data_IF_857589229540
#
_entry.id   IF_857589229540
#
_cell.length_a   1.000
_cell.length_b   1.000
_cell.length_c   1.000
_cell.angle_alpha   90.00
_cell.angle_beta   90.00
_cell.angle_gamma   90.00
#
_symmetry.space_group_name_H-M   'P 1'
#
loop_
_entity.id
_entity.type
_entity.pdbx_description
1 polymer ?
#
# COMPACT_ATOMS: atom_id res chain seq x y z
N UNK A 1 -28.37 35.97 -4.31
CA UNK A 1 -27.23 35.66 -5.37
C UNK A 1 -26.27 34.72 -5.25
N UNK A 2 -26.74 33.14 -5.02
CA UNK A 2 -26.01 32.56 -4.59
C UNK A 2 -24.22 32.77 -5.38
N UNK A 3 -23.58 32.16 -5.35
CA UNK A 3 -22.18 32.56 -6.16
C UNK A 3 -21.95 31.63 -6.92
N UNK A 4 -21.32 31.46 -7.81
CA UNK A 4 -21.58 30.77 -8.79
C UNK A 4 -20.92 29.18 -9.11
N UNK A 5 -19.68 29.78 -7.92
CA UNK A 5 -19.16 28.77 -7.41
C UNK A 5 -19.96 27.28 -6.59
N UNK A 6 -21.41 27.87 -6.40
CA UNK A 6 -21.94 26.99 -5.63
C UNK A 6 -23.03 26.32 -6.27
N UNK A 7 -22.62 26.23 -7.51
CA UNK A 7 -24.01 26.04 -8.48
C UNK A 7 -23.88 24.28 -8.58
N UNK A 8 -24.91 23.76 -8.14
CA UNK A 8 -24.45 22.00 -8.03
C UNK A 8 -24.29 21.18 -9.27
N UNK A 9 -23.84 21.94 -10.55
CA UNK A 9 -23.53 21.75 -11.89
C UNK A 9 -21.46 21.75 -11.73
N UNK A 10 -21.04 22.71 -10.94
CA UNK A 10 -19.86 23.02 -10.88
C UNK A 10 -19.21 22.13 -9.63
N UNK A 11 -20.13 21.96 -8.89
CA UNK A 11 -19.57 21.44 -7.87
C UNK A 11 -19.52 19.87 -8.01
N UNK A 12 -20.53 19.23 -8.68
CA UNK A 12 -20.43 17.83 -8.97
C UNK A 12 -18.85 18.10 -10.03
N UNK A 13 -18.98 18.46 -10.65
CA UNK A 13 -17.87 18.79 -11.47
C UNK A 13 -16.42 18.79 -11.20
N UNK A 14 -16.60 19.92 -10.11
CA UNK A 14 -15.00 19.75 -9.29
C UNK A 14 -15.07 18.13 -8.76
N UNK A 15 -15.76 18.06 -7.69
CA UNK A 15 -15.71 16.85 -7.15
C UNK A 15 -15.76 15.58 -8.09
N UNK A 16 -16.22 15.52 -9.01
CA UNK A 16 -16.16 14.20 -9.83
C UNK A 16 -14.59 14.30 -10.44
N UNK A 17 -13.81 15.15 -10.92
CA UNK A 17 -12.80 15.27 -11.81
C UNK A 17 -11.91 15.09 -10.03
N UNK A 18 -11.72 15.85 -8.95
CA UNK A 18 -10.89 15.44 -8.04
C UNK A 18 -11.24 14.23 -7.34
N UNK A 19 -12.15 13.42 -7.54
CA UNK A 19 -11.84 12.04 -7.12
C UNK A 19 -11.49 11.43 -7.48
N UNK A 20 -12.18 12.07 -9.13
CA UNK A 20 -11.93 10.62 -10.11
C UNK A 20 -10.14 10.52 -10.28
N UNK A 21 -9.24 11.81 -9.86
CA UNK A 21 -7.89 11.72 -10.20
C UNK A 21 -7.23 10.93 -8.85
N UNK A 22 -8.18 11.55 -7.56
CA UNK A 22 -7.37 10.69 -6.54
C UNK A 22 -7.64 9.18 -6.51
N UNK A 23 -8.90 8.65 -7.13
CA UNK A 23 -9.41 7.04 -6.67
C UNK A 23 -8.57 6.63 -8.19
N UNK A 24 -7.90 7.11 -9.10
CA UNK A 24 -6.66 6.75 -10.01
C UNK A 24 -5.78 6.41 -9.75
N UNK A 25 -5.33 7.74 -9.12
CA UNK A 25 -3.78 7.38 -8.31
C UNK A 25 -4.39 6.70 -7.08
N UNK A 26 -4.66 6.55 -6.53
CA UNK A 26 -4.81 4.94 -5.32
C UNK A 26 -4.76 3.93 -5.62
N UNK A 27 -5.60 3.61 -7.36
CA UNK A 27 -5.34 2.49 -8.07
C UNK A 27 -4.05 2.29 -8.65
N UNK A 28 -3.44 3.24 -8.72
CA UNK A 28 -2.13 3.25 -9.55
C UNK A 28 -1.19 2.99 -8.72
N UNK A 29 -1.06 3.81 -7.37
CA UNK A 29 -0.37 3.61 -6.36
C UNK A 29 -0.06 1.74 -5.63
N UNK A 30 -1.55 1.41 -5.98
CA UNK A 30 -1.83 -0.07 -5.49
C UNK A 30 -1.36 -1.02 -6.18
N UNK A 31 -1.49 -1.05 -7.67
CA UNK A 31 -0.96 -1.68 -8.54
C UNK A 31 0.67 -1.38 -8.36
N UNK A 32 1.76 -0.30 -8.22
CA UNK A 32 2.46 -0.11 -7.87
C UNK A 32 3.41 -0.69 -7.15
N UNK A 33 2.49 -0.40 -5.62
CA UNK A 33 2.91 -1.31 -4.23
C UNK A 33 2.98 -2.83 -4.48
N UNK A 34 2.13 -3.24 -5.04
CA UNK A 34 2.48 -4.94 -5.42
C UNK A 34 3.28 -5.19 -6.09
N UNK A 35 3.94 -4.39 -7.36
CA UNK A 35 5.02 -5.09 -7.65
C UNK A 35 6.25 -4.78 -7.24
N UNK A 36 6.30 -3.85 -6.33
CA UNK A 36 7.16 -3.28 -5.27
C UNK A 36 7.27 -4.33 -4.52
N UNK A 37 6.57 -5.17 -3.73
CA UNK A 37 6.29 -6.13 -2.89
C UNK A 37 6.25 -7.41 -2.96
N UNK A 38 6.12 -7.97 -4.50
CA UNK A 38 7.15 -9.10 -5.10
C UNK A 38 8.13 -8.91 -4.73
N UNK A 39 8.91 -7.90 -5.11
CA UNK A 39 10.43 -7.56 -5.03
C UNK A 39 11.22 -7.37 -3.86
N UNK A 40 10.21 -7.61 -2.61
CA UNK A 40 10.49 -7.33 -1.12
C UNK A 40 11.54 -6.10 -1.44
N UNK A 41 11.27 -4.98 -1.73
CA UNK A 41 11.42 -3.59 -1.63
C UNK A 41 10.84 -2.50 -1.51
N UNK A 42 10.84 -1.32 -0.90
CA UNK A 42 10.84 -0.30 -0.38
C UNK A 42 9.22 -0.41 0.77
N UNK A 43 9.30 -1.02 1.62
CA UNK A 43 8.25 -1.44 2.31
C UNK A 43 7.92 -0.30 3.44
N UNK A 44 9.05 0.55 3.37
CA UNK A 44 8.81 1.84 4.01
C UNK A 44 7.75 2.22 3.49
N UNK A 45 8.45 2.96 1.95
CA UNK A 45 7.50 3.77 1.10
C UNK A 45 6.27 3.45 0.86
N UNK A 46 6.10 2.26 1.10
CA UNK A 46 4.86 1.98 0.92
C UNK A 46 3.99 1.97 1.76
N UNK A 47 3.84 1.22 3.18
CA UNK A 47 3.71 1.97 4.42
C UNK A 47 3.66 2.93 4.43
N UNK A 48 4.44 4.68 4.50
CA UNK A 48 3.98 5.66 4.45
C UNK A 48 2.98 6.24 3.58
N UNK A 49 3.50 5.41 2.14
CA UNK A 49 1.96 6.03 1.27
C UNK A 49 0.85 5.43 1.65
N UNK A 50 0.31 3.97 2.36
CA UNK A 50 -0.79 3.68 2.88
C UNK A 50 -1.34 4.75 4.00
N UNK A 51 -0.48 5.17 4.76
CA UNK A 51 -0.51 5.66 5.63
C UNK A 51 -1.30 7.24 5.69
N UNK A 52 -0.22 7.89 4.32
CA UNK A 52 -0.58 8.89 3.94
C UNK A 52 -2.28 8.97 3.29
N UNK A 53 -2.63 8.08 2.84
CA UNK A 53 -3.89 7.94 1.34
C UNK A 53 -5.03 7.33 2.74
N UNK A 54 -4.74 7.10 4.18
CA UNK A 54 -5.52 6.20 5.27
C UNK A 54 -5.79 8.05 5.86
N UNK A 55 -4.72 9.13 6.09
CA UNK A 55 -4.90 10.24 6.10
C UNK A 55 -5.87 11.15 5.26
N UNK A 56 -5.69 11.36 4.35
CA UNK A 56 -7.04 11.19 3.06
C UNK A 56 -8.28 11.33 3.41
N UNK A 57 -8.18 9.70 3.07
CA UNK A 57 -9.61 9.26 3.27
C UNK A 57 -10.28 9.31 4.75
N UNK A 58 -9.62 9.43 5.77
CA UNK A 58 -10.17 9.75 6.97
C UNK A 58 -10.48 11.55 7.11
N UNK A 59 -9.74 12.38 6.45
CA UNK A 59 -10.04 13.83 6.76
C UNK A 59 -11.23 13.79 5.51
N UNK A 60 -10.96 13.15 4.26
CA UNK A 60 -11.94 13.26 3.27
C UNK A 60 -13.62 12.32 4.26
N UNK A 61 -13.69 11.65 4.97
CA UNK A 61 -14.62 11.22 5.53
C UNK A 61 -15.31 12.23 7.08
N UNK A 62 -14.35 12.72 7.35
CA UNK A 62 -14.17 13.84 8.65
C UNK A 62 -15.26 15.37 7.96
N UNK A 63 -14.36 15.35 6.88
CA UNK A 63 -14.84 16.85 6.52
C UNK A 63 -16.91 16.17 5.82
N UNK A 64 -17.09 15.34 5.16
CA UNK A 64 -18.55 14.74 5.20
C UNK A 64 -19.27 14.78 5.86
N UNK A 65 -18.53 14.44 7.38
CA UNK A 65 -19.22 14.42 8.85
C UNK A 65 -19.37 15.39 8.87
N UNK A 66 -18.74 16.48 9.22
CA UNK A 66 -19.48 17.94 9.31
C UNK A 66 -19.74 18.30 8.86
N UNK A 67 -19.80 18.40 7.55
CA UNK A 67 -20.93 18.81 6.30
C UNK A 67 -22.38 18.07 6.69
N UNK A 68 -22.56 16.88 7.05
CA UNK A 68 -24.05 16.59 7.81
C UNK A 68 -24.16 17.41 8.93
N UNK A 69 -23.18 17.50 10.03
CA UNK A 69 -23.85 17.81 11.19
C UNK A 69 -23.86 19.00 11.09
N UNK A 70 -23.49 19.87 9.99
CA UNK A 70 -23.90 21.01 9.55
C UNK A 70 -25.33 21.33 8.63
N UNK A 71 -25.78 20.28 8.32
CA UNK A 71 -26.81 20.47 8.10
C UNK A 71 -27.05 20.65 6.06
N UNK A 72 -25.60 20.86 5.88
CA UNK A 72 -25.18 21.04 3.86
C UNK A 72 -26.26 20.19 3.23
N UNK A 73 -26.32 20.43 2.19
CA UNK A 73 -27.39 20.00 0.93
C UNK A 73 -25.70 18.80 0.97
N UNK A 74 -27.31 17.57 -0.06
CA UNK A 74 -26.57 16.51 -0.38
C UNK A 74 -25.21 16.20 -1.40
N UNK A 75 -25.57 17.54 -2.62
CA UNK A 75 -24.47 17.59 -2.98
C UNK A 75 -22.66 18.07 -2.39
N UNK A 76 -23.06 18.27 -1.11
CA UNK A 76 -21.54 18.83 -0.56
C UNK A 76 -20.81 17.90 0.18
N UNK A 77 -21.74 17.32 0.94
CA UNK A 77 -21.30 16.17 1.65
C UNK A 77 -21.16 14.91 1.36
N UNK A 78 -21.93 14.38 0.63
CA UNK A 78 -22.12 13.69 -0.57
C UNK A 78 -20.60 13.01 -1.42
N UNK A 79 -20.35 13.61 -1.75
CA UNK A 79 -19.07 13.20 -2.94
C UNK A 79 -17.66 13.15 -1.40
N UNK A 80 -17.80 14.53 -1.03
CA UNK A 80 -16.57 13.74 0.47
C UNK A 80 -17.15 12.51 1.24
N UNK A 81 -17.99 12.13 1.37
CA UNK A 81 -18.49 10.59 1.88
C UNK A 81 -17.53 9.62 1.28
N UNK A 82 -18.30 9.34 0.03
CA UNK A 82 -18.29 8.37 -0.72
C UNK A 82 -16.45 8.26 -1.39
N UNK A 83 -15.54 9.29 -1.57
CA UNK A 83 -14.63 9.37 -1.88
C UNK A 83 -13.41 9.00 -0.85
N UNK A 84 -13.89 9.48 0.63
CA UNK A 84 -13.20 8.96 1.79
C UNK A 84 -13.54 7.30 2.59
N UNK A 85 -15.00 6.66 1.90
CA UNK A 85 -15.47 5.61 1.93
C UNK A 85 -14.87 4.78 0.73
N UNK A 86 -14.56 5.07 -0.29
CA UNK A 86 -13.86 4.80 -1.14
C UNK A 86 -12.54 3.83 -1.48
N UNK A 87 -11.55 5.27 -0.38
CA UNK A 87 -10.12 5.55 0.01
C UNK A 87 -9.92 4.34 1.12
N UNK A 88 -10.82 4.48 1.94
CA UNK A 88 -10.83 3.77 3.32
C UNK A 88 -11.44 2.21 2.98
N UNK A 89 -11.95 1.77 1.89
CA UNK A 89 -12.42 0.75 1.50
C UNK A 89 -11.39 0.00 0.93
N UNK A 90 -10.79 0.33 -0.35
CA UNK A 90 -9.91 0.16 -1.08
C UNK A 90 -8.26 -0.25 -0.12
N UNK A 91 -8.23 0.59 1.17
CA UNK A 91 -7.02 0.35 1.80
C UNK A 91 -6.75 -0.54 2.60
N UNK A 92 -8.78 -0.91 3.35
CA UNK A 92 -8.94 -2.04 3.77
C UNK A 92 -8.91 -3.44 3.45
N UNK A 93 -9.32 -3.65 1.98
CA UNK A 93 -9.10 -4.41 1.24
C UNK A 93 -7.71 -5.22 0.68
N UNK A 94 -6.97 -4.03 0.42
CA UNK A 94 -5.75 -4.06 -0.38
C UNK A 94 -4.36 -4.59 0.41
N UNK A 95 -4.95 -3.69 1.60
CA UNK A 95 -3.03 -3.62 2.57
C UNK A 95 -2.42 -4.96 3.07
N UNK A 96 -3.83 -6.15 3.36
CA UNK A 96 -3.80 -7.25 3.88
C UNK A 96 -2.79 -7.98 2.72
N UNK A 97 -3.54 -7.88 1.23
CA UNK A 97 -3.11 -8.69 0.10
C UNK A 97 -1.50 -8.22 0.13
N UNK A 98 -0.94 -6.75 0.53
CA UNK A 98 0.37 -6.59 -0.06
C UNK A 98 1.15 -6.77 1.49
N UNK A 99 0.89 -6.74 2.68
CA UNK A 99 1.48 -7.37 3.57
C UNK A 99 1.92 -9.09 3.46
N UNK A 100 0.97 -9.55 3.03
CA UNK A 100 0.80 -11.16 2.66
C UNK A 100 2.12 -11.23 1.78
N UNK A 101 2.09 -10.84 0.49
CA UNK A 101 2.92 -10.62 -0.64
C UNK A 101 4.81 -10.21 0.10
N UNK A 102 5.10 -9.69 0.90
CA UNK A 102 6.12 -8.96 1.51
C UNK A 102 6.35 -9.93 2.38
N UNK A 103 5.88 -10.48 3.38
CA UNK A 103 5.81 -11.64 4.07
C UNK A 103 6.38 -13.20 3.43
N UNK A 104 5.71 -13.23 2.32
CA UNK A 104 6.31 -14.55 1.40
C UNK A 104 7.46 -13.93 0.30
N UNK A 105 7.73 -12.82 0.29
CA UNK A 105 8.95 -12.52 -0.44
C UNK A 105 10.18 -12.66 0.65
N UNK A 106 9.60 -12.29 2.00
CA UNK A 106 10.99 -12.30 2.60
C UNK A 106 11.24 -13.72 3.21
N UNK A 107 10.17 -14.72 3.49
CA UNK A 107 10.55 -16.34 3.47
C UNK A 107 11.17 -16.54 2.55
N UNK A 108 10.89 -16.51 1.41
CA UNK A 108 11.99 -16.67 0.19
C UNK A 108 13.19 -16.48 0.22
N UNK A 109 13.66 -15.46 0.43
CA UNK A 109 15.09 -14.77 0.92
C UNK A 109 15.53 -15.16 1.72
N UNK A 110 15.13 -15.20 3.19
CA UNK A 110 15.46 -16.42 3.82
C UNK A 110 15.51 -17.77 3.65
N UNK A 111 14.79 -18.20 3.15
CA UNK A 111 14.95 -20.02 2.61
C UNK A 111 16.34 -20.16 1.60
N UNK A 112 16.40 -18.88 1.07
CA UNK A 112 17.78 -19.10 -0.08
C UNK A 112 18.95 -18.85 0.68
N UNK A 113 18.77 -17.61 1.74
CA UNK A 113 20.35 -17.80 2.31
C UNK A 113 20.63 -18.91 3.41
N UNK A 114 19.72 -19.32 3.75
CA UNK A 114 20.21 -20.43 4.62
C UNK A 114 20.46 -21.60 3.56
N UNK A 115 19.48 -21.78 2.42
CA UNK A 115 20.05 -22.74 1.75
C UNK A 115 21.71 -22.55 1.38
N UNK A 116 22.08 -21.39 1.04
CA UNK A 116 23.34 -20.80 0.43
C UNK A 116 24.46 -21.05 2.06
N UNK A 117 23.93 -20.52 3.23
CA UNK A 117 24.47 -21.13 4.41
C UNK A 117 25.01 -22.56 4.34
N UNK A 118 23.94 -23.48 4.26
CA UNK A 118 23.98 -24.93 4.28
C UNK A 118 24.73 -25.82 3.40
N UNK A 119 25.17 -25.09 1.65
CA UNK A 119 26.25 -25.47 1.07
C UNK A 119 27.30 -25.26 0.99
N UNK A 120 27.63 -23.85 1.50
CA UNK A 120 28.90 -23.36 2.05
C UNK A 120 29.68 -23.95 3.60
N UNK A 121 28.34 -24.53 4.25
CA UNK A 121 29.01 -25.02 5.60
C UNK A 121 29.05 -26.46 5.39
N UNK A 122 28.63 -27.05 3.91
CA UNK A 122 28.66 -28.80 4.12
C UNK A 122 29.84 -28.74 2.99
N UNK A 123 30.65 -27.74 1.78
CA UNK A 123 31.90 -27.31 1.46
C UNK A 123 33.12 -27.27 2.10
N UNK A 124 32.94 -26.15 3.02
CA UNK A 124 33.96 -26.89 4.27
C UNK A 124 34.24 -27.45 5.32
N UNK A 125 33.43 -28.47 5.75
CA UNK A 125 33.61 -29.83 6.22
C UNK A 125 34.06 -30.75 5.44
N UNK A 126 33.29 -30.94 3.93
CA UNK A 126 34.19 -31.83 2.93
C UNK A 126 35.48 -31.74 2.86
N UNK A 127 35.90 -30.21 2.62
CA UNK A 127 37.21 -29.38 2.58
C UNK A 127 37.90 -30.00 3.95
N UNK A 128 37.95 -30.10 4.81
CA UNK A 128 38.61 -29.97 6.09
C UNK A 128 38.67 -31.92 6.20
N UNK A 129 37.72 -32.44 5.95
CA UNK A 129 37.71 -34.05 6.24
C UNK A 129 38.70 -34.62 4.99
N UNK A 130 38.72 -33.90 3.82
CA UNK A 130 39.91 -34.36 3.00
C UNK A 130 40.68 -34.08 2.69
N UNK A 131 41.73 -33.03 3.90
CA UNK A 131 42.38 -32.24 4.15
C UNK A 131 43.41 -32.86 5.11
N UNK A 132 42.51 -33.90 6.37
CA UNK A 132 42.91 -34.54 7.25
C UNK A 132 42.92 -35.77 7.17
N UNK A 133 42.75 -36.46 5.67
CA UNK A 133 43.16 -37.15 5.20
C UNK A 133 44.60 -37.47 4.53
N UNK A 134 45.05 -36.51 3.96
CA UNK A 134 46.48 -36.53 3.06
C UNK A 134 47.52 -36.42 4.31
N UNK A 135 47.03 -36.10 5.67
CA UNK A 135 48.00 -35.87 6.59
C UNK A 135 48.51 -37.52 7.55
N UNK A 136 48.00 -38.50 6.85
CA UNK A 136 48.63 -39.87 7.68
C UNK A 136 48.85 -40.98 6.17
N UNK A 137 49.45 -40.14 5.21
CA UNK A 137 50.25 -40.70 4.10
C UNK A 137 51.80 -39.76 4.06
#
# INVERSE_FOLDING_TARGET
MEPAWLSAETAGLINGVVGGVLIAACALFGGFSRWLAERDRGRTLVGVGFSVLAGVGLAALGCGAVAVAAGQPIYVWCPAAVIGAAVMGALALGVPGIIQRYRKARERRELQDLAQRLIAGRSSRVLARANSTQRFR
#
